data_IF_619699889964
#
_entry.id   IF_619699889964
#
_cell.length_a   1.000
_cell.length_b   1.000
_cell.length_c   1.000
_cell.angle_alpha   90.00
_cell.angle_beta   90.00
_cell.angle_gamma   90.00
#
_symmetry.space_group_name_H-M   'P 1'
#
loop_
_entity.id
_entity.type
_entity.pdbx_description
1 polymer ?
#
# COMPACT_ATOMS: atom_id res chain seq x y z
N UNK A 1 -16.10 -34.31 -1.45
CA UNK A 1 -16.47 -35.52 -0.60
C UNK A 1 -16.27 -36.85 -0.98
N UNK A 2 -16.42 -37.02 -2.11
CA UNK A 2 -16.23 -38.48 -2.80
C UNK A 2 -17.14 -39.45 -2.77
N UNK A 3 -18.83 -38.78 -2.76
CA UNK A 3 -19.72 -39.08 -3.05
C UNK A 3 -20.19 -39.37 -4.56
N UNK A 4 -20.24 -38.73 -5.10
CA UNK A 4 -20.47 -38.66 -6.62
C UNK A 4 -18.74 -38.53 -7.44
N UNK A 5 -18.54 -39.48 -7.99
CA UNK A 5 -16.61 -39.73 -8.51
C UNK A 5 -17.34 -39.96 -9.95
N UNK A 6 -18.46 -40.14 -10.65
CA UNK A 6 -18.21 -40.30 -12.01
C UNK A 6 -19.04 -39.58 -13.04
N UNK A 7 -18.58 -39.70 -14.11
CA UNK A 7 -18.79 -38.50 -15.79
C UNK A 7 -20.80 -38.64 -15.25
N UNK A 8 -21.47 -40.07 -15.43
CA UNK A 8 -22.77 -40.00 -14.90
C UNK A 8 -23.39 -38.94 -13.99
N UNK A 9 -22.56 -38.82 -13.28
CA UNK A 9 -23.03 -37.39 -12.24
C UNK A 9 -22.93 -36.33 -12.40
N UNK A 10 -22.32 -35.98 -13.75
CA UNK A 10 -21.74 -34.21 -13.73
C UNK A 10 -23.49 -33.58 -13.83
N UNK A 11 -22.93 -32.43 -13.22
CA UNK A 11 -23.70 -31.24 -12.59
C UNK A 11 -25.05 -31.58 -11.63
N UNK A 12 -24.62 -32.64 -10.75
CA UNK A 12 -24.95 -32.50 -10.00
C UNK A 12 -24.50 -31.96 -8.32
N UNK A 13 -25.16 -31.07 -8.24
CA UNK A 13 -24.95 -30.83 -6.81
C UNK A 13 -24.80 -31.81 -5.78
N UNK A 14 -24.05 -31.73 -5.09
CA UNK A 14 -23.77 -33.02 -3.74
C UNK A 14 -24.59 -32.45 -2.39
N UNK A 15 -25.79 -32.86 -1.81
CA UNK A 15 -26.39 -32.99 -1.12
C UNK A 15 -25.72 -33.41 -0.03
N UNK A 16 -24.37 -33.66 0.20
CA UNK A 16 -23.69 -33.70 1.68
C UNK A 16 -22.48 -32.59 1.85
N UNK A 17 -22.10 -32.08 0.82
CA UNK A 17 -20.95 -31.49 0.76
C UNK A 17 -21.09 -29.89 -0.21
N UNK A 18 -22.55 -29.73 -0.49
CA UNK A 18 -22.67 -28.68 -1.84
C UNK A 18 -22.05 -28.68 -2.79
N UNK A 19 -21.49 -29.39 -3.46
CA UNK A 19 -19.84 -28.93 -4.43
C UNK A 19 -20.55 -29.60 -6.00
N UNK A 20 -20.98 -28.69 -6.77
CA UNK A 20 -21.46 -29.36 -8.01
C UNK A 20 -19.92 -30.17 -8.97
N UNK A 21 -20.67 -31.43 -9.07
CA UNK A 21 -19.81 -32.49 -9.81
C UNK A 21 -19.64 -32.13 -11.44
N UNK A 22 -18.35 -31.81 -11.51
CA UNK A 22 -17.60 -31.35 -12.94
C UNK A 22 -16.13 -31.69 -13.45
N UNK A 23 -16.21 -31.08 -14.57
CA UNK A 23 -14.44 -31.12 -14.81
C UNK A 23 -13.53 -31.05 -13.96
N UNK A 24 -12.42 -31.83 -14.37
CA UNK A 24 -11.06 -31.13 -13.41
C UNK A 24 -10.69 -29.80 -13.99
N UNK A 25 -11.11 -29.42 -14.94
CA UNK A 25 -10.27 -27.89 -15.35
C UNK A 25 -11.13 -27.12 -15.46
N UNK A 26 -12.22 -27.23 -14.88
CA UNK A 26 -12.58 -25.79 -14.03
C UNK A 26 -12.05 -24.93 -13.10
N UNK A 27 -11.57 -25.90 -12.10
CA UNK A 27 -10.30 -25.48 -11.26
C UNK A 27 -9.41 -24.43 -11.69
N UNK A 28 -9.15 -24.09 -13.07
CA UNK A 28 -8.06 -23.30 -14.04
C UNK A 28 -9.05 -22.28 -14.52
N UNK A 29 -9.95 -22.14 -15.05
CA UNK A 29 -10.91 -21.81 -15.42
C UNK A 29 -11.68 -20.58 -14.80
N UNK A 30 -12.23 -21.04 -13.57
CA UNK A 30 -13.06 -19.93 -12.55
C UNK A 30 -11.89 -19.67 -11.95
N UNK A 31 -12.57 -17.75 -12.10
CA UNK A 31 -11.48 -17.54 -10.74
C UNK A 31 -12.29 -16.69 -10.00
N UNK A 32 -11.41 -16.47 -8.72
CA UNK A 32 -11.60 -16.64 -7.34
C UNK A 32 -10.84 -15.61 -7.05
N UNK A 33 -11.15 -15.01 -5.17
CA UNK A 33 -9.86 -14.39 -4.43
C UNK A 33 -10.51 -14.74 -3.50
N UNK A 34 -9.21 -14.23 -2.56
CA UNK A 34 -9.52 -13.78 -0.74
C UNK A 34 -9.27 -12.24 -0.44
N UNK A 35 -10.07 -12.00 0.02
CA UNK A 35 -10.23 -10.94 0.95
C UNK A 35 -9.11 -11.19 2.30
N UNK A 36 -8.20 -9.91 1.87
CA UNK A 36 -7.05 -10.32 3.34
C UNK A 36 -8.08 -9.10 4.60
N UNK A 37 -7.78 -9.93 5.64
CA UNK A 37 -8.59 -9.06 6.76
C UNK A 37 -7.68 -8.29 6.86
N UNK A 38 -6.59 -7.70 6.82
CA UNK A 38 -6.18 -6.83 6.96
C UNK A 38 -4.68 -6.47 5.32
N UNK A 39 -4.58 -5.00 5.21
CA UNK A 39 -4.19 -4.77 3.81
C UNK A 39 -2.15 -5.30 3.77
N UNK A 40 -1.80 -5.53 2.76
CA UNK A 40 -0.29 -6.65 2.60
C UNK A 40 0.47 -5.46 1.80
N UNK A 41 1.57 -4.96 2.01
CA UNK A 41 2.65 -4.38 1.59
C UNK A 41 2.53 -5.80 -0.03
N UNK A 42 2.43 -5.56 -1.27
CA UNK A 42 3.47 -6.40 -2.47
C UNK A 42 4.98 -6.42 -1.90
N UNK A 43 5.71 -7.17 -2.14
CA UNK A 43 6.89 -7.75 -1.80
C UNK A 43 7.75 -7.27 -3.03
N UNK A 44 7.09 -6.77 -4.16
CA UNK A 44 7.88 -6.65 -5.40
C UNK A 44 7.95 -5.04 -5.60
N UNK A 45 7.12 -4.51 -4.62
CA UNK A 45 7.12 -3.07 -5.00
C UNK A 45 7.71 -2.34 -3.64
N UNK A 46 7.79 -3.40 -2.42
CA UNK A 46 8.41 -3.03 -1.49
C UNK A 46 10.09 -2.95 -1.58
N UNK A 47 10.49 -4.54 -1.74
CA UNK A 47 12.03 -4.91 -1.65
C UNK A 47 12.86 -4.70 -3.36
N UNK A 48 11.80 -4.10 -3.82
CA UNK A 48 13.07 -3.45 -5.33
C UNK A 48 13.68 -2.52 -5.33
N UNK A 49 14.70 -2.65 -6.22
CA UNK A 49 15.77 -1.37 -5.68
C UNK A 49 15.70 -0.43 -7.43
N UNK A 50 15.07 0.76 -6.90
CA UNK A 50 14.97 1.56 -5.84
C UNK A 50 13.12 0.93 -5.24
N UNK A 51 12.77 0.86 -4.28
CA UNK A 51 11.56 0.71 -3.28
C UNK A 51 10.26 1.26 -4.06
N UNK A 52 9.29 1.22 -4.93
CA UNK A 52 8.53 1.96 -5.82
C UNK A 52 7.25 2.24 -4.70
N UNK A 53 7.02 1.90 -3.41
CA UNK A 53 6.03 2.24 -2.35
C UNK A 53 7.08 3.84 -1.77
N UNK A 54 8.54 2.97 -1.10
CA UNK A 54 9.34 3.94 -0.75
C UNK A 54 9.72 5.32 -1.45
N UNK A 55 9.76 4.75 -2.72
CA UNK A 55 9.93 6.59 -3.37
C UNK A 55 8.42 6.94 -3.94
N UNK A 56 6.96 6.57 -3.84
CA UNK A 56 6.03 7.31 -4.25
C UNK A 56 5.60 7.70 -2.71
N UNK A 57 5.92 7.13 -1.46
CA UNK A 57 5.47 7.93 -0.16
C UNK A 57 6.29 8.75 0.35
N UNK A 58 7.80 9.10 -0.41
CA UNK A 58 8.72 10.54 -0.25
C UNK A 58 9.47 10.23 1.13
N UNK A 59 9.93 8.42 1.32
CA UNK A 59 10.74 8.24 2.36
C UNK A 59 11.68 6.80 2.18
N UNK A 60 12.71 6.98 2.75
CA UNK A 60 13.45 6.15 2.71
C UNK A 60 13.00 4.20 3.29
N UNK A 61 13.20 3.27 2.24
CA UNK A 61 13.33 1.82 2.38
C UNK A 61 12.98 1.44 4.00
N UNK A 62 13.97 1.98 4.68
CA UNK A 62 14.15 1.44 6.21
C UNK A 62 13.07 2.37 7.09
N UNK A 63 12.53 3.35 7.05
CA UNK A 63 11.69 4.00 7.39
C UNK A 63 10.52 3.48 7.10
N UNK A 64 9.80 2.87 6.08
CA UNK A 64 8.66 2.82 5.65
C UNK A 64 8.26 1.20 6.08
N UNK A 65 9.28 0.75 6.13
CA UNK A 65 9.77 -1.03 6.81
C UNK A 65 9.72 -0.60 7.88
N UNK A 66 9.83 0.16 8.95
CA UNK A 66 9.67 0.24 10.68
C UNK A 66 8.11 0.30 10.59
N UNK A 67 6.74 1.15 9.72
CA UNK A 67 5.97 1.49 9.87
C UNK A 67 5.22 0.12 9.73
N UNK A 68 5.56 -0.89 8.34
CA UNK A 68 5.08 -1.86 8.09
C UNK A 68 5.26 -2.95 8.99
N UNK A 69 6.30 -3.31 10.09
CA UNK A 69 6.69 -3.81 10.95
C UNK A 69 6.39 -3.65 12.22
N UNK A 70 5.31 -2.64 12.23
CA UNK A 70 4.87 -1.84 13.55
C UNK A 70 5.95 -1.50 14.99
N UNK A 71 7.25 -1.02 14.27
CA UNK A 71 7.60 -0.52 15.08
C UNK A 71 7.37 1.34 15.31
N UNK A 72 7.15 1.87 14.53
CA UNK A 72 7.06 3.03 14.18
C UNK A 72 5.85 3.46 13.48
N UNK A 73 5.28 4.55 14.64
CA UNK A 73 3.35 5.16 13.68
C UNK A 73 4.68 6.03 12.95
N UNK A 74 3.45 6.30 12.02
CA UNK A 74 3.85 7.75 11.10
C UNK A 74 2.45 8.34 11.18
N UNK A 75 3.32 9.76 10.58
CA UNK A 75 2.14 10.97 10.88
C UNK A 75 1.73 11.11 9.47
N UNK A 76 0.63 10.85 9.24
CA UNK A 76 0.16 11.40 7.51
C UNK A 76 -0.27 12.23 7.88
N UNK A 77 -1.57 13.02 8.81
CA UNK A 77 -1.61 14.31 8.54
C UNK A 77 -1.25 15.09 9.67
N UNK A 78 -0.60 16.16 9.35
CA UNK A 78 0.04 16.60 11.08
C UNK A 78 -0.92 17.71 11.64
N UNK A 79 -2.09 18.32 11.12
CA UNK A 79 -2.92 19.21 11.32
C UNK A 79 -2.07 20.30 11.74
N UNK A 80 -2.46 21.32 12.93
CA UNK A 80 -2.17 22.13 13.50
C UNK A 80 -0.80 21.83 14.66
N UNK A 81 -0.62 20.69 14.90
CA UNK A 81 0.52 20.22 15.92
C UNK A 81 1.86 20.67 15.89
N UNK A 82 2.17 21.37 14.68
CA UNK A 82 3.64 21.45 14.72
C UNK A 82 4.81 20.30 14.20
N UNK A 83 3.69 19.20 14.14
CA UNK A 83 4.67 17.95 13.83
C UNK A 83 4.40 17.83 12.19
N UNK A 84 5.47 17.15 11.14
CA UNK A 84 5.86 17.28 9.85
C UNK A 84 5.04 15.67 9.49
N UNK A 85 4.22 16.06 8.11
CA UNK A 85 4.46 14.75 7.28
C UNK A 85 5.53 13.54 6.93
N UNK A 86 5.19 12.29 7.63
CA UNK A 86 6.16 11.43 7.25
C UNK A 86 6.79 11.41 8.27
N UNK A 87 6.60 12.42 9.72
CA UNK A 87 7.52 11.85 10.53
C UNK A 87 7.11 10.57 11.35
N UNK A 88 8.49 9.50 12.10
CA UNK A 88 7.95 8.70 12.81
C UNK A 88 8.15 8.89 14.19
N UNK A 89 7.29 8.09 14.65
CA UNK A 89 6.62 8.62 15.72
C UNK A 89 6.91 7.11 16.57
N UNK A 90 7.51 7.05 17.63
CA UNK A 90 7.45 6.05 18.72
C UNK A 90 6.30 5.85 19.77
N UNK A 91 5.79 5.24 20.13
CA UNK A 91 4.29 4.31 21.39
C UNK A 91 4.18 5.46 22.26
N UNK A 92 5.53 6.26 23.23
CA UNK A 92 5.96 7.04 23.98
C UNK A 92 5.70 8.48 23.33
N UNK A 93 6.21 8.69 22.19
CA UNK A 93 5.67 10.31 21.52
C UNK A 93 4.41 10.54 20.89
N UNK A 94 3.78 8.95 20.63
CA UNK A 94 2.22 9.20 20.25
C UNK A 94 1.98 9.86 21.27
N UNK A 95 1.35 8.97 22.44
CA UNK A 95 1.07 9.49 23.60
C UNK A 95 1.23 10.32 24.10
N UNK A 96 2.51 11.28 24.16
CA UNK A 96 2.88 12.76 24.74
C UNK A 96 1.97 13.82 23.75
N UNK A 97 2.47 13.74 22.33
CA UNK A 97 1.40 14.27 21.22
C UNK A 97 -0.08 14.56 21.47
N UNK A 98 -0.49 13.11 21.85
CA UNK A 98 -2.22 12.89 21.62
C UNK A 98 -2.41 14.19 23.36
N UNK A 99 -1.61 13.83 24.27
CA UNK A 99 -2.00 14.36 25.61
C UNK A 99 -2.16 16.16 25.17
N UNK A 100 -0.87 16.40 24.70
CA UNK A 100 -0.58 17.96 24.00
C UNK A 100 -1.79 18.26 23.79
N UNK A 101 -1.83 17.63 22.79
CA UNK A 101 -2.44 18.31 21.45
C UNK A 101 -4.09 17.81 21.23
N UNK A 102 -4.84 16.45 21.81
CA UNK A 102 -5.37 15.78 21.72
C UNK A 102 -5.42 14.95 20.42
N UNK A 103 -6.07 13.63 20.87
CA UNK A 103 -6.35 12.53 19.96
C UNK A 103 -6.82 13.43 18.00
N UNK A 104 -7.68 13.64 18.09
CA UNK A 104 -8.14 14.69 16.60
C UNK A 104 -7.33 15.33 16.10
N UNK A 105 -6.15 15.95 16.89
CA UNK A 105 -5.52 16.89 16.18
C UNK A 105 -4.43 16.70 15.03
N UNK A 106 -3.99 15.44 15.07
CA UNK A 106 -3.29 15.12 13.90
C UNK A 106 -3.64 13.39 13.42
N UNK A 107 -3.48 13.24 12.52
CA UNK A 107 -3.65 11.44 11.66
C UNK A 107 -2.25 10.85 11.92
N UNK A 108 -1.92 9.83 12.52
CA UNK A 108 -0.73 9.08 12.10
C UNK A 108 -1.78 7.59 12.64
N UNK A 109 -0.36 6.93 11.42
CA UNK A 109 -0.81 5.39 11.68
C UNK A 109 0.23 4.54 11.86
N UNK A 110 -0.61 3.09 11.63
CA UNK A 110 1.00 2.30 11.81
C UNK A 110 0.56 0.95 11.14
N UNK A 111 1.39 0.29 10.49
CA UNK A 111 1.43 -0.74 9.57
C UNK A 111 1.17 -0.80 8.07
N UNK A 112 0.40 -1.30 7.39
CA UNK A 112 0.10 -1.66 5.99
C UNK A 112 -1.16 -0.27 5.53
N UNK A 113 -2.01 -0.26 6.26
CA UNK A 113 -3.12 0.33 6.73
C UNK A 113 -2.48 1.90 6.17
N UNK A 114 -1.61 2.44 7.42
CA UNK A 114 -1.26 4.14 7.06
C UNK A 114 -0.37 3.85 5.82
N UNK A 115 0.16 3.19 5.50
CA UNK A 115 0.93 3.05 3.83
C UNK A 115 0.04 3.64 2.97
N UNK A 116 -1.31 2.82 2.89
CA UNK A 116 -2.30 2.51 1.99
C UNK A 116 -3.09 3.66 1.84
N UNK A 117 -2.91 4.59 2.74
CA UNK A 117 -3.85 5.89 3.32
C UNK A 117 -3.02 6.87 2.91
N UNK A 118 -1.74 6.97 3.09
CA UNK A 118 -1.13 8.07 2.00
C UNK A 118 -0.63 7.59 1.25
N UNK A 119 -0.84 5.93 0.27
CA UNK A 119 -0.80 6.48 -1.39
C UNK A 119 -2.37 6.84 -2.02
N UNK A 120 -3.20 6.68 -1.20
CA UNK A 120 -4.41 7.01 -1.78
C UNK A 120 -4.43 8.92 -1.69
N UNK A 121 -3.95 9.22 -0.46
CA UNK A 121 -4.25 10.93 -0.25
C UNK A 121 -2.93 11.42 -1.42
N UNK A 122 -2.65 10.53 -1.91
CA UNK A 122 -1.67 11.23 -2.67
C UNK A 122 -1.89 11.87 -4.41
N UNK A 123 -2.23 12.82 -3.93
CA UNK A 123 -2.42 14.08 -5.51
C UNK A 123 -0.93 13.98 -6.30
N UNK A 124 -1.13 12.80 -7.72
CA UNK A 124 -0.38 13.18 -8.28
C UNK A 124 -0.28 13.99 -9.10
N UNK A 125 -0.60 14.86 -9.57
CA UNK A 125 -0.37 16.08 -10.34
C UNK A 125 -0.01 17.29 -9.60
N UNK A 126 -0.22 17.22 -8.56
CA UNK A 126 0.48 18.41 -7.45
C UNK A 126 1.36 18.10 -7.48
N UNK A 127 2.16 16.59 -6.77
CA UNK A 127 3.22 16.25 -6.11
C UNK A 127 4.47 16.27 -7.96
N UNK A 128 4.10 16.19 -9.10
CA UNK A 128 4.76 15.95 -10.07
C UNK A 128 4.95 17.73 -10.06
N UNK A 129 4.26 18.62 -10.07
CA UNK A 129 4.34 20.07 -10.08
C UNK A 129 5.22 20.22 -8.77
N UNK A 130 5.24 20.06 -7.59
CA UNK A 130 6.28 20.16 -7.35
C UNK A 130 7.91 19.54 -7.25
N UNK A 131 7.78 18.39 -8.10
CA UNK A 131 8.87 17.31 -7.71
C UNK A 131 10.03 18.66 -8.99
N UNK A 132 9.07 18.92 -10.27
CA UNK A 132 9.98 19.79 -11.75
C UNK A 132 10.24 21.07 -10.97
N UNK A 133 9.56 21.74 -9.95
CA UNK A 133 10.35 22.89 -9.02
C UNK A 133 11.59 22.27 -8.36
N UNK A 134 11.46 21.40 -7.77
CA UNK A 134 12.13 20.76 -6.62
C UNK A 134 13.89 20.87 -7.45
N UNK A 135 13.66 19.76 -8.35
CA UNK A 135 14.52 19.81 -9.16
C UNK A 135 15.58 20.88 -9.87
N UNK A 136 14.54 21.62 -10.26
CA UNK A 136 15.21 23.15 -10.54
C UNK A 136 15.83 23.56 -9.60
N UNK A 137 15.71 23.69 -8.11
CA UNK A 137 16.43 24.88 -7.18
C UNK A 137 17.20 23.78 -6.68
N UNK A 138 17.32 22.73 -6.19
CA UNK A 138 18.11 21.61 -5.91
C UNK A 138 19.52 21.56 -6.14
N UNK A 139 20.71 22.03 -5.17
CA UNK A 139 21.80 21.93 -5.49
C UNK A 139 22.84 20.38 -5.41
N UNK A 140 22.05 19.53 -4.81
CA UNK A 140 22.76 18.67 -4.10
C UNK A 140 22.34 17.60 -5.66
N UNK A 141 23.28 16.49 -6.17
CA UNK A 141 23.49 16.02 -7.19
C UNK A 141 22.23 14.41 -6.96
N UNK A 142 22.81 13.86 -5.32
CA UNK A 142 22.10 12.87 -4.60
C UNK A 142 20.93 13.04 -4.45
N UNK A 143 20.15 14.24 -3.95
CA UNK A 143 18.81 14.88 -4.07
C UNK A 143 17.87 14.49 -5.05
N UNK A 144 18.29 15.57 -6.33
CA UNK A 144 18.35 15.94 -7.71
C UNK A 144 17.52 13.80 -8.48
N UNK A 145 19.02 13.26 -8.35
CA UNK A 145 18.80 11.97 -8.67
C UNK A 145 17.22 10.86 -8.10
N UNK A 146 17.28 11.31 -7.33
CA UNK A 146 16.60 10.46 -6.18
C UNK A 146 14.63 11.57 -6.49
N UNK A 147 15.00 12.23 -6.88
CA UNK A 147 13.72 13.61 -6.88
C UNK A 147 13.36 12.81 -8.61
N UNK A 148 14.17 12.91 -9.69
CA UNK A 148 14.00 12.72 -11.48
C UNK A 148 13.74 11.23 -11.29
N UNK A 149 14.05 10.06 -10.11
CA UNK A 149 13.58 8.84 -9.99
C UNK A 149 11.77 8.85 -9.37
N UNK A 150 11.70 9.85 -8.41
CA UNK A 150 10.44 9.99 -8.08
C UNK A 150 9.66 10.19 -8.96
N UNK A 151 9.95 11.34 -9.95
CA UNK A 151 8.99 12.23 -11.02
C UNK A 151 8.76 10.86 -11.91
N UNK A 152 9.57 10.15 -12.59
CA UNK A 152 9.47 9.22 -13.45
C UNK A 152 8.69 7.90 -12.88
N UNK A 153 8.09 7.52 -11.60
CA UNK A 153 7.20 7.06 -11.15
C UNK A 153 6.14 7.20 -11.45
N UNK A 154 5.81 8.68 -11.11
CA UNK A 154 4.54 9.60 -10.51
C UNK A 154 3.92 10.18 -11.93
N UNK A 155 4.75 10.21 -13.27
CA UNK A 155 4.83 10.16 -14.51
C UNK A 155 3.71 9.07 -14.98
N UNK A 156 4.74 7.97 -14.68
CA UNK A 156 4.33 6.47 -15.09
C UNK A 156 2.73 6.23 -14.68
N UNK A 157 2.28 6.39 -13.13
CA UNK A 157 0.94 6.46 -13.10
C UNK A 157 0.34 7.67 -13.61
N UNK A 158 0.39 8.52 -13.63
CA UNK A 158 -0.14 9.01 -14.80
C UNK A 158 -0.53 8.65 -15.82
N UNK A 159 0.42 8.41 -16.73
CA UNK A 159 -0.07 7.91 -17.95
C UNK A 159 -0.30 6.92 -18.18
N UNK A 160 -0.42 5.82 -17.19
CA UNK A 160 -1.15 4.75 -17.73
C UNK A 160 -2.30 4.69 -16.30
N UNK A 161 -2.35 5.16 -16.01
CA UNK A 161 -3.57 5.23 -14.81
C UNK A 161 -3.84 4.44 -13.96
N UNK A 162 -2.87 4.20 -13.37
CA UNK A 162 -2.52 3.01 -12.43
C UNK A 162 -2.94 3.54 -11.02
N UNK A 163 -3.05 2.93 -10.14
CA UNK A 163 -3.21 3.90 -8.78
C UNK A 163 -2.46 3.48 -7.85
N UNK A 164 -1.50 3.91 -7.05
CA UNK A 164 -0.52 3.90 -6.80
C UNK A 164 -0.76 3.14 -5.17
N UNK A 165 -1.94 2.88 -4.79
CA UNK A 165 -2.63 2.79 -3.80
C UNK A 165 -2.57 0.52 -4.07
N UNK A 166 -2.58 0.33 -5.92
CA UNK A 166 -2.60 -1.25 -5.60
C UNK A 166 -0.99 -1.74 -5.48
N UNK A 167 -0.17 -1.21 -4.91
CA UNK A 167 0.80 -1.74 -4.43
C UNK A 167 0.80 -1.94 -3.41
N UNK A 168 -0.57 -1.80 -2.03
CA UNK A 168 -0.64 -2.70 -0.84
C UNK A 168 -1.88 -3.95 -1.59
N UNK A 169 -2.40 -4.77 -1.08
CA UNK A 169 -2.70 -5.74 -1.57
C UNK A 169 -3.90 -5.98 -0.83
N UNK A 170 -4.97 -6.55 -0.44
CA UNK A 170 -6.18 -6.00 0.37
C UNK A 170 -7.03 -7.65 -0.29
N UNK A 171 -6.47 -8.00 -1.51
CA UNK A 171 -6.72 -9.19 -2.12
C UNK A 171 -6.08 -9.59 -2.69
N UNK A 172 -6.28 -11.02 -2.53
CA UNK A 172 -5.25 -11.72 -3.36
C UNK A 172 -6.25 -13.35 -4.33
N UNK A 173 -5.65 -12.93 -5.27
CA UNK A 173 -6.31 -13.88 -6.75
C UNK A 173 -6.37 -15.17 -6.59
#
# INVERSE_FOLDING_TARGET
CGKYKRMKFRGIICEKCGVEVTKSNVRRERMGHINLATPVAHIWFLKSLPSRIALAVDMKLKEVERVLYFENFIVIEPGLTGLQRNQLLNEEELAKYQDEFGEEAFTAGIGAEAVLEMLRNLDLESERKNLINYIKETKSKVNEERAIKRLKLIESFIETGQKPEWMIMTVVP
#
